data_IF_806896127933
#
_entry.id   IF_806896127933
#
_cell.length_a   1.000
_cell.length_b   1.000
_cell.length_c   1.000
_cell.angle_alpha   90.00
_cell.angle_beta   90.00
_cell.angle_gamma   90.00
#
_symmetry.space_group_name_H-M   'P 1'
#
loop_
_entity.id
_entity.type
_entity.pdbx_description
1 polymer ?
#
# COMPACT_ATOMS: atom_id res chain seq x y z
N UNK A 1 -50.34 43.29 -54.94
CA UNK A 1 -50.45 43.82 -54.06
C UNK A 1 -49.66 43.02 -53.25
N UNK A 2 -48.62 42.61 -52.68
CA UNK A 2 -47.63 41.41 -51.88
C UNK A 2 -47.47 42.25 -50.49
N UNK A 3 -48.19 42.12 -49.25
CA UNK A 3 -47.54 42.41 -48.36
C UNK A 3 -46.67 40.95 -47.06
N UNK A 4 -46.06 42.11 -47.05
CA UNK A 4 -44.45 40.93 -46.58
C UNK A 4 -44.60 41.03 -44.73
N UNK A 5 -45.12 40.56 -44.15
CA UNK A 5 -45.51 40.11 -42.79
C UNK A 5 -43.99 39.70 -42.13
N UNK A 6 -43.34 41.05 -41.60
CA UNK A 6 -42.08 40.91 -40.88
C UNK A 6 -42.29 40.22 -39.97
N UNK A 7 -42.06 38.91 -39.17
CA UNK A 7 -42.26 38.41 -38.10
C UNK A 7 -40.94 38.72 -37.17
N UNK A 8 -40.83 39.98 -36.64
CA UNK A 8 -40.26 40.08 -35.44
C UNK A 8 -39.82 39.43 -34.46
N UNK A 9 -39.15 38.24 -34.72
CA UNK A 9 -38.30 37.24 -33.53
C UNK A 9 -38.31 37.80 -32.29
N UNK A 10 -38.90 38.15 -31.21
CA UNK A 10 -38.17 38.54 -29.92
C UNK A 10 -37.44 37.61 -29.71
N UNK A 11 -36.26 37.79 -29.32
CA UNK A 11 -34.92 36.53 -28.62
C UNK A 11 -35.65 36.79 -26.92
N UNK A 12 -36.70 36.67 -26.18
CA UNK A 12 -36.33 36.05 -24.73
C UNK A 12 -34.96 35.52 -24.35
N UNK A 13 -34.42 36.29 -23.94
CA UNK A 13 -32.83 35.69 -23.25
C UNK A 13 -32.98 34.81 -22.26
N UNK A 14 -31.62 34.01 -21.85
CA UNK A 14 -31.88 32.67 -20.86
C UNK A 14 -32.70 33.06 -19.43
N UNK A 15 -33.63 32.23 -18.84
CA UNK A 15 -34.22 32.84 -17.81
C UNK A 15 -33.24 33.14 -16.82
N UNK A 16 -33.12 34.13 -16.46
CA UNK A 16 -31.76 34.54 -15.13
C UNK A 16 -31.83 33.90 -14.15
N UNK A 17 -33.42 32.89 -13.57
CA UNK A 17 -32.50 31.75 -12.83
C UNK A 17 -31.99 30.54 -13.18
N UNK A 18 -31.81 30.40 -14.56
CA UNK A 18 -31.21 29.24 -14.96
C UNK A 18 -29.70 29.61 -15.49
N UNK A 19 -29.19 30.68 -15.54
CA UNK A 19 -28.22 31.47 -15.79
C UNK A 19 -27.27 31.45 -14.44
N UNK A 20 -28.25 31.92 -13.58
CA UNK A 20 -27.62 31.45 -12.22
C UNK A 20 -27.14 30.11 -11.52
N UNK A 21 -28.23 29.42 -11.97
CA UNK A 21 -28.16 27.84 -11.65
C UNK A 21 -26.72 27.38 -12.60
N UNK A 22 -26.37 27.97 -13.76
CA UNK A 22 -25.26 27.60 -14.27
C UNK A 22 -24.05 28.13 -13.73
N UNK A 23 -24.12 29.34 -13.21
CA UNK A 23 -22.62 29.87 -12.45
C UNK A 23 -22.64 29.18 -10.95
N UNK A 24 -23.90 28.90 -10.12
CA UNK A 24 -23.94 28.02 -9.04
C UNK A 24 -23.14 26.62 -9.22
N UNK A 25 -23.67 25.85 -10.44
CA UNK A 25 -22.93 24.63 -11.02
C UNK A 25 -21.52 24.64 -11.34
N UNK A 26 -20.50 25.56 -11.89
CA UNK A 26 -19.65 26.17 -11.70
C UNK A 26 -18.77 26.32 -10.74
N UNK A 27 -18.75 26.71 -9.85
CA UNK A 27 -18.74 26.89 -8.55
C UNK A 27 -18.47 25.50 -7.81
N UNK A 28 -19.40 24.45 -7.61
CA UNK A 28 -19.33 23.66 -7.34
C UNK A 28 -18.79 22.46 -7.64
N UNK A 29 -18.82 22.38 -9.24
CA UNK A 29 -17.83 21.63 -9.98
C UNK A 29 -15.72 21.60 -9.92
N UNK A 30 -15.78 23.20 -9.86
CA UNK A 30 -14.39 23.52 -9.24
C UNK A 30 -14.19 23.09 -7.89
N UNK A 31 -14.92 23.86 -7.02
CA UNK A 31 -14.64 23.08 -5.94
C UNK A 31 -14.61 21.24 -5.91
N UNK A 32 -15.34 20.36 -6.26
CA UNK A 32 -15.10 19.13 -6.35
C UNK A 32 -13.78 18.85 -7.10
N UNK A 33 -13.39 19.58 -7.72
CA UNK A 33 -12.29 19.07 -8.99
C UNK A 33 -11.03 19.57 -7.90
N UNK A 34 -11.18 20.79 -6.99
CA UNK A 34 -9.75 20.70 -5.99
C UNK A 34 -9.81 20.25 -4.69
N UNK A 35 -10.88 19.87 -4.32
CA UNK A 35 -11.10 18.74 -3.39
C UNK A 35 -10.53 17.26 -3.46
N UNK A 36 -10.91 17.08 -4.87
CA UNK A 36 -10.82 15.56 -5.44
C UNK A 36 -9.19 15.34 -5.70
N UNK A 37 -8.67 16.73 -6.14
CA UNK A 37 -7.60 16.61 -6.49
C UNK A 37 -6.23 16.41 -4.99
N UNK A 38 -6.84 17.51 -4.50
CA UNK A 38 -5.92 17.43 -3.13
C UNK A 38 -5.82 16.31 -2.20
N UNK A 39 -7.13 15.16 -2.28
CA UNK A 39 -6.85 13.79 -1.85
C UNK A 39 -6.29 12.47 -2.70
N UNK A 40 -6.45 12.85 -3.77
CA UNK A 40 -5.50 12.70 -4.42
C UNK A 40 -4.04 12.60 -4.21
N UNK A 41 -3.75 13.78 -4.48
CA UNK A 41 -2.14 14.85 -4.40
C UNK A 41 -1.94 13.92 -2.63
N UNK A 42 -2.62 13.67 -1.51
CA UNK A 42 -2.15 13.63 -0.79
C UNK A 42 -1.79 11.54 -0.45
N UNK A 43 -2.75 11.34 -1.34
CA UNK A 43 -1.87 10.14 -1.25
C UNK A 43 -0.44 9.83 -2.18
N UNK A 44 -0.38 10.88 -3.09
CA UNK A 44 0.48 10.77 -4.16
C UNK A 44 1.84 11.04 -3.28
N UNK A 45 1.95 11.89 -2.34
CA UNK A 45 3.01 12.45 -1.64
C UNK A 45 3.22 11.10 -0.73
N UNK A 46 2.22 9.85 -0.39
CA UNK A 46 2.89 9.28 0.49
C UNK A 46 3.58 8.35 -0.30
N UNK A 47 3.92 8.16 -1.93
CA UNK A 47 4.19 7.25 -2.57
C UNK A 47 5.40 7.58 -3.72
N UNK A 48 6.28 9.12 -3.42
CA UNK A 48 6.88 9.56 -3.75
C UNK A 48 8.65 8.79 -3.01
N UNK A 49 9.43 8.66 -3.62
CA UNK A 49 10.39 8.50 -3.25
C UNK A 49 11.48 8.84 -2.43
N UNK A 50 11.85 8.17 -1.36
CA UNK A 50 11.96 9.25 0.06
C UNK A 50 13.56 9.52 -0.40
N UNK A 51 13.99 10.29 0.46
CA UNK A 51 15.25 11.58 -0.08
C UNK A 51 16.18 10.48 -0.55
N UNK A 52 16.34 9.16 -0.64
CA UNK A 52 17.84 8.38 -1.28
C UNK A 52 17.21 7.94 -2.38
N UNK A 53 15.79 8.60 -3.57
CA UNK A 53 15.35 8.24 -4.71
C UNK A 53 15.43 7.04 -5.10
N UNK A 54 15.31 5.84 -3.71
CA UNK A 54 14.71 4.61 -3.82
C UNK A 54 13.32 4.36 -3.43
N UNK A 55 12.61 3.42 -3.78
CA UNK A 55 11.12 2.85 -3.51
C UNK A 55 11.47 1.89 -2.65
N UNK A 56 10.44 1.88 -1.84
CA UNK A 56 10.17 0.63 -0.81
C UNK A 56 10.96 -0.74 -1.21
N UNK A 57 10.42 -0.95 -2.62
CA UNK A 57 10.40 -1.96 -3.18
C UNK A 57 11.80 -2.48 -3.90
N UNK A 58 12.56 -0.96 -4.37
CA UNK A 58 13.92 -1.70 -4.55
C UNK A 58 14.61 -1.81 -3.11
N UNK A 59 14.39 -1.06 -2.44
CA UNK A 59 15.38 -1.42 -0.72
C UNK A 59 14.76 -2.93 -0.84
N UNK A 60 13.37 -3.46 -0.96
CA UNK A 60 12.95 -4.62 -0.88
C UNK A 60 14.54 -5.61 -1.31
N UNK A 61 14.40 -5.73 -3.22
CA UNK A 61 14.70 -6.18 -3.66
C UNK A 61 16.50 -6.17 -3.31
N UNK A 62 16.87 -5.16 -2.81
CA UNK A 62 18.29 -5.42 -2.34
C UNK A 62 18.11 -6.02 -1.11
N UNK A 63 17.39 -5.73 -0.18
CA UNK A 63 17.78 -6.46 0.82
C UNK A 63 17.75 -8.61 0.92
N UNK A 64 17.18 -8.68 -0.46
CA UNK A 64 16.37 -10.36 -1.28
C UNK A 64 17.75 -10.57 -1.39
N UNK A 65 18.62 -9.68 -2.56
CA UNK A 65 19.64 -10.13 -2.95
C UNK A 65 20.50 -10.14 -2.60
N UNK A 66 21.14 -9.37 -1.42
CA UNK A 66 22.38 -9.12 -0.60
C UNK A 66 22.18 -10.83 0.66
N UNK A 67 20.74 -10.93 0.72
CA UNK A 67 20.76 -12.10 1.74
C UNK A 67 20.93 -13.65 1.22
N UNK A 68 20.83 -13.44 -0.06
CA UNK A 68 20.30 -14.81 -1.25
C UNK A 68 21.13 -15.72 -0.38
N UNK A 69 22.60 -15.42 -0.47
CA UNK A 69 23.90 -16.63 -0.18
C UNK A 69 23.10 -17.10 1.62
N UNK A 70 22.68 -16.60 2.37
CA UNK A 70 22.61 -17.06 3.85
C UNK A 70 21.41 -17.85 3.64
N UNK A 71 20.24 -18.20 2.71
CA UNK A 71 19.29 -18.98 3.19
C UNK A 71 19.46 -20.06 2.59
N UNK A 72 19.22 -20.93 3.48
CA UNK A 72 19.72 -22.02 3.65
C UNK A 72 18.20 -22.98 3.18
N UNK A 73 17.56 -24.44 3.08
CA UNK A 73 16.65 -24.77 2.41
C UNK A 73 15.77 -24.82 3.48
N UNK A 74 16.13 -25.15 4.97
CA UNK A 74 15.28 -24.91 5.99
C UNK A 74 14.41 -24.12 6.24
N UNK A 75 15.29 -22.87 5.64
CA UNK A 75 14.81 -21.55 5.99
C UNK A 75 13.76 -20.97 4.88
N UNK A 76 14.08 -21.41 3.92
CA UNK A 76 13.38 -21.43 2.53
C UNK A 76 11.87 -22.29 2.62
N UNK A 77 12.01 -23.36 3.46
CA UNK A 77 10.76 -24.21 3.95
C UNK A 77 9.47 -23.92 4.79
N UNK A 78 10.75 -23.14 5.72
CA UNK A 78 9.85 -22.46 6.89
C UNK A 78 9.30 -20.73 6.42
N UNK A 79 9.72 -20.14 5.33
CA UNK A 79 8.90 -19.56 4.85
C UNK A 79 7.33 -19.68 4.21
N UNK A 80 8.24 -20.89 3.58
CA UNK A 80 6.33 -21.54 2.66
C UNK A 80 5.50 -21.56 3.99
N UNK A 81 6.31 -22.15 4.92
CA UNK A 81 5.15 -22.38 5.91
C UNK A 81 4.23 -20.69 6.96
N UNK A 82 5.08 -19.81 6.94
CA UNK A 82 4.53 -19.09 7.14
C UNK A 82 3.90 -17.82 6.42
N UNK A 83 4.15 -17.86 5.06
CA UNK A 83 3.29 -17.68 3.98
C UNK A 83 1.91 -18.19 3.70
N UNK A 84 1.79 -19.53 4.09
CA UNK A 84 0.64 -20.28 3.91
C UNK A 84 -0.77 -19.68 4.10
N UNK A 85 -0.92 -19.04 5.45
CA UNK A 85 -2.46 -18.18 5.67
C UNK A 85 -2.68 -17.02 4.86
N UNK A 86 -1.86 -16.94 4.32
CA UNK A 86 -2.05 -15.71 3.18
C UNK A 86 -2.70 -16.34 1.47
N UNK A 87 -3.58 -15.55 1.75
CA UNK A 87 -4.51 -15.67 0.19
C UNK A 87 -3.26 -15.51 -0.78
N UNK A 88 -3.88 -16.72 -1.89
CA UNK A 88 -2.80 -17.43 -3.11
C UNK A 88 -2.68 -15.00 -3.96
N UNK A 89 -3.66 -15.25 -4.26
CA UNK A 89 -3.29 -13.10 -4.98
C UNK A 89 -2.23 -12.32 -4.09
N UNK A 90 -2.25 -12.75 -2.99
CA UNK A 90 -0.97 -11.88 -1.96
C UNK A 90 0.07 -12.69 -1.61
N UNK A 91 0.23 -13.88 -1.89
CA UNK A 91 1.32 -14.29 -1.36
C UNK A 91 2.69 -14.52 -1.85
N UNK A 92 2.56 -14.21 -3.29
CA UNK A 92 3.98 -14.13 -3.81
C UNK A 92 4.60 -12.22 -3.20
N UNK A 93 4.20 -11.15 -3.09
CA UNK A 93 4.03 -9.83 -2.63
C UNK A 93 4.18 -10.19 -1.00
N UNK A 94 3.54 -11.09 -0.24
CA UNK A 94 3.84 -11.23 0.87
C UNK A 94 5.43 -11.54 1.41
N UNK A 95 5.66 -13.41 0.39
CA UNK A 95 6.61 -13.88 0.73
C UNK A 95 7.91 -12.62 0.16
N UNK A 96 7.70 -11.87 -0.48
CA UNK A 96 8.89 -11.44 -1.11
C UNK A 96 8.88 -10.03 0.23
N UNK A 97 8.39 -9.61 0.77
CA UNK A 97 8.19 -8.21 1.54
C UNK A 97 9.33 -9.41 2.79
N UNK A 98 8.31 -10.33 3.46
CA UNK A 98 9.04 -11.26 4.62
C UNK A 98 10.36 -11.13 4.40
N UNK A 99 10.60 -11.92 3.20
CA UNK A 99 11.97 -12.33 2.86
C UNK A 99 13.10 -10.95 2.95
N UNK A 100 12.42 -10.22 2.35
CA UNK A 100 13.12 -8.59 2.39
C UNK A 100 13.72 -8.56 3.82
N UNK A 101 12.86 -8.51 5.19
CA UNK A 101 12.99 -8.62 6.15
C UNK A 101 14.21 -9.27 6.97
N UNK A 102 13.55 -10.82 6.71
CA UNK A 102 14.26 -11.44 6.84
C UNK A 102 15.63 -11.39 7.06
N UNK A 103 15.93 -11.05 5.38
CA UNK A 103 17.22 -10.70 4.84
C UNK A 103 17.95 -9.59 5.53
N UNK A 104 17.42 -8.54 5.67
CA UNK A 104 17.74 -7.18 6.49
C UNK A 104 18.33 -8.06 7.76
N UNK A 105 17.58 -8.51 8.39
CA UNK A 105 17.87 -8.88 10.17
C UNK A 105 18.79 -9.67 10.26
N UNK A 106 18.91 -10.27 9.40
CA UNK A 106 20.37 -11.40 8.87
C UNK A 106 21.64 -10.67 8.86
N UNK A 107 21.50 -9.96 7.84
CA UNK A 107 22.34 -8.81 7.95
C UNK A 107 23.37 -7.93 8.58
N UNK A 108 22.15 -7.35 9.18
CA UNK A 108 22.34 -6.32 10.64
C UNK A 108 22.95 -7.48 11.80
N UNK A 109 22.63 -8.69 12.48
CA UNK A 109 22.55 -9.81 12.62
C UNK A 109 24.06 -10.09 12.94
N UNK A 110 24.57 -9.75 11.39
CA UNK A 110 25.89 -10.43 10.53
C UNK A 110 25.67 -12.04 10.90
N UNK A 111 24.78 -12.55 10.64
CA UNK A 111 24.70 -14.30 10.85
C UNK A 111 25.34 -15.04 9.43
N UNK A 112 26.03 -16.39 9.72
CA UNK A 112 26.48 -16.37 8.68
C UNK A 112 25.37 -17.47 7.50
N UNK A 113 24.03 -17.76 8.47
CA UNK A 113 23.26 -18.41 7.89
C UNK A 113 21.47 -17.69 8.11
N UNK A 114 20.90 -18.05 7.55
CA UNK A 114 19.25 -17.27 7.82
C UNK A 114 18.44 -18.87 8.69
N UNK A 115 18.53 -18.07 10.23
CA UNK A 115 17.93 -19.28 11.35
C UNK A 115 16.64 -18.98 11.21
N UNK A 116 15.56 -20.11 12.51
CA UNK A 116 14.21 -19.62 11.96
C UNK A 116 13.93 -18.80 12.98
N UNK A 117 14.66 -17.93 13.99
CA UNK A 117 14.75 -17.24 14.83
C UNK A 117 14.70 -15.80 14.16
N UNK A 118 15.52 -15.68 12.51
CA UNK A 118 15.79 -14.51 11.70
C UNK A 118 14.56 -14.89 11.12
N UNK A 119 13.61 -15.53 10.79
CA UNK A 119 12.25 -15.92 10.26
C UNK A 119 11.19 -15.46 11.00
N UNK A 120 11.16 -15.69 11.81
CA UNK A 120 9.95 -15.66 12.85
C UNK A 120 10.48 -13.69 13.45
N UNK A 121 11.61 -13.16 13.79
CA UNK A 121 11.48 -11.92 13.99
C UNK A 121 11.25 -11.08 12.47
N UNK A 122 11.21 -11.47 11.44
CA UNK A 122 11.37 -11.11 10.26
C UNK A 122 9.71 -10.81 9.58
N UNK A 123 9.00 -12.49 10.40
CA UNK A 123 7.87 -12.11 10.30
C UNK A 123 6.62 -11.33 10.99
N UNK A 124 7.38 -10.99 12.13
CA UNK A 124 6.87 -10.40 13.36
C UNK A 124 6.67 -8.90 12.50
N UNK A 125 8.04 -8.62 12.06
CA UNK A 125 8.51 -7.19 11.77
C UNK A 125 7.86 -6.66 10.65
N UNK A 126 8.09 -7.48 9.31
CA UNK A 126 7.02 -7.42 8.34
C UNK A 126 5.72 -7.37 8.17
N UNK A 127 5.18 -8.10 9.44
CA UNK A 127 3.39 -7.69 9.30
C UNK A 127 2.61 -6.98 10.09
N UNK A 128 1.71 -6.38 9.23
CA UNK A 128 1.45 -4.54 9.81
C UNK A 128 0.82 -4.93 11.02
N UNK A 129 0.55 -4.05 12.42
CA UNK A 129 0.00 -4.16 13.67
C UNK A 129 -1.45 -4.73 13.07
N UNK A 130 -2.33 -4.00 12.35
CA UNK A 130 -3.75 -4.34 12.25
C UNK A 130 -3.51 -5.66 11.82
N UNK A 131 -2.96 -6.74 11.40
CA UNK A 131 -2.59 -8.15 11.22
C UNK A 131 -1.97 -9.00 12.27
N UNK A 132 -1.77 -8.45 13.39
CA UNK A 132 -1.38 -8.86 14.35
C UNK A 132 -2.14 -9.89 15.21
N UNK A 133 -3.21 -9.86 15.30
CA UNK A 133 -4.06 -10.71 15.77
C UNK A 133 -4.35 -12.01 14.88
N UNK A 134 -3.89 -12.29 13.41
CA UNK A 134 -4.42 -13.17 12.49
C UNK A 134 -2.36 -13.71 12.67
N UNK A 135 -1.41 -12.97 12.65
CA UNK A 135 -0.08 -13.72 13.24
C UNK A 135 -0.26 -14.36 14.46
N UNK A 136 -0.39 -14.29 15.60
CA UNK A 136 -0.29 -14.41 16.78
C UNK A 136 -1.47 -15.78 16.49
N UNK A 137 -1.95 -15.77 16.20
CA UNK A 137 -3.31 -16.85 15.45
C UNK A 137 -2.45 -18.28 15.07
N UNK A 138 -1.81 -17.68 14.30
CA UNK A 138 -1.09 -18.48 12.84
C UNK A 138 0.07 -18.86 14.13
N UNK A 139 0.37 -18.31 14.59
CA UNK A 139 1.69 -19.01 15.41
C UNK A 139 1.44 -19.77 16.86
N UNK A 140 0.34 -19.52 17.60
CA UNK A 140 0.11 -20.76 18.33
C UNK A 140 -0.73 -21.83 17.72
N UNK A 141 -1.62 -21.80 16.75
CA UNK A 141 -2.01 -23.01 16.11
C UNK A 141 -0.78 -24.01 15.93
N UNK A 142 1.03 -23.55 15.25
CA UNK A 142 1.91 -23.97 14.76
C UNK A 142 2.80 -24.01 15.76
N UNK A 143 2.41 -23.73 17.44
CA UNK A 143 3.60 -24.08 18.25
C UNK A 143 4.68 -23.45 18.26
N UNK A 144 4.89 -22.07 17.56
CA UNK A 144 6.20 -21.58 17.46
C UNK A 144 6.02 -20.85 18.44
N UNK A 145 6.98 -20.56 19.33
CA UNK A 145 7.76 -19.47 20.38
C UNK A 145 7.88 -18.22 20.54
N UNK A 146 7.14 -17.44 20.34
CA UNK A 146 7.28 -15.99 19.92
C UNK A 146 7.41 -15.13 21.06
N UNK A 147 7.62 -15.51 22.55
CA UNK A 147 7.53 -15.13 23.79
C UNK A 147 9.13 -13.96 23.65
N UNK A 148 10.28 -13.97 23.06
CA UNK A 148 11.12 -12.87 23.00
C UNK A 148 10.64 -12.15 22.04
N UNK A 149 9.70 -12.27 20.97
CA UNK A 149 9.34 -10.94 20.60
C UNK A 149 8.01 -10.27 20.47
N UNK A 150 7.29 -10.55 22.10
CA UNK A 150 5.96 -9.67 21.97
C UNK A 150 6.31 -8.39 21.66
N UNK A 151 7.59 -7.89 22.02
CA UNK A 151 7.97 -6.38 22.47
C UNK A 151 7.30 -5.42 21.22
N UNK A 152 8.01 -6.75 20.53
CA UNK A 152 7.67 -6.03 18.53
C UNK A 152 5.74 -6.20 18.25
N UNK A 153 5.18 -6.67 18.82
CA UNK A 153 3.83 -6.71 18.67
C UNK A 153 3.39 -5.77 18.63
N UNK A 154 3.72 -4.55 19.84
CA UNK A 154 3.09 -3.76 20.33
C UNK A 154 3.81 -2.16 19.78
N UNK A 155 4.32 -2.08 19.06
CA UNK A 155 5.18 -1.11 18.14
C UNK A 155 3.76 -0.51 17.35
#
# INVERSE_FOLDING_TARGET
MWHSTLYTLTTSGPNRWFMNSIVFWGFIMLGAMTIGGFFMFRKFIKVLPKADGMSKLDWQNHWVEKSRHLWTDDAKSFLELLVAPVPSAFRDIAKHSIAAEIGKIALQDSAEEVTRDHCIKGYIVATPQRDNKFLVRFLEKNQIDYSPYQHLLNK
#
